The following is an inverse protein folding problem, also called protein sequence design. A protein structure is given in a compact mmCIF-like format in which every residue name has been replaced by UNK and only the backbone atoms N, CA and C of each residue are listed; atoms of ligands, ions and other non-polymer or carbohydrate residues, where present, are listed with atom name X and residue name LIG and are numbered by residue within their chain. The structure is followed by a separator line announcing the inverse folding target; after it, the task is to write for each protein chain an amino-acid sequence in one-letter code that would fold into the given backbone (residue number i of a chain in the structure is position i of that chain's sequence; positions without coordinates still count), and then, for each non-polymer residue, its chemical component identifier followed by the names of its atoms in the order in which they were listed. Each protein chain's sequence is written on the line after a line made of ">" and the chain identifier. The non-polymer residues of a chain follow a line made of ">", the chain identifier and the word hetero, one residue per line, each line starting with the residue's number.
data_IF_581015940007
#
_entry.id   IF_581015940007
#
_cell.length_a   1.000
_cell.length_b   1.000
_cell.length_c   1.000
_cell.angle_alpha   90.00
_cell.angle_beta   90.00
_cell.angle_gamma   90.00
#
_symmetry.space_group_name_H-M   'P 1'
#
loop_
_entity.id
_entity.type
_entity.pdbx_description
1 polymer ?
#
# COMPACT_ATOMS: atom_id res chain seq x y z
N UNK A 1 -22.91 -3.06 5.83
CA UNK A 1 -22.75 -1.33 6.26
C UNK A 1 -24.52 -0.97 5.88
N UNK A 2 -25.25 -0.81 6.84
CA UNK A 2 -26.61 0.03 6.24
C UNK A 2 -26.62 1.08 5.75
N UNK A 3 -27.30 1.06 4.34
CA UNK A 3 -27.41 2.03 3.47
C UNK A 3 -28.08 3.78 3.73
N UNK A 4 -28.12 3.55 5.02
CA UNK A 4 -28.94 4.56 5.79
C UNK A 4 -27.73 5.32 6.40
N UNK A 5 -27.13 4.67 7.23
CA UNK A 5 -25.43 4.84 7.99
C UNK A 5 -24.81 5.18 7.17
N UNK A 6 -24.39 4.66 6.14
CA UNK A 6 -23.18 5.39 4.96
C UNK A 6 -23.68 6.54 4.50
N UNK A 7 -25.37 6.68 3.72
CA UNK A 7 -25.65 7.90 3.47
C UNK A 7 -25.80 9.34 4.11
N UNK A 8 -25.88 8.86 5.31
CA UNK A 8 -25.64 9.82 6.84
C UNK A 8 -24.38 10.33 7.08
N UNK A 9 -23.53 9.11 6.98
CA UNK A 9 -21.87 10.19 7.20
C UNK A 9 -21.46 11.02 5.71
N UNK A 10 -21.82 11.09 4.56
CA UNK A 10 -21.77 11.85 3.46
C UNK A 10 -22.17 12.85 3.66
N UNK A 11 -23.57 13.46 4.22
CA UNK A 11 -24.35 14.38 5.03
C UNK A 11 -24.16 15.15 6.28
N UNK A 12 -23.26 14.43 6.69
CA UNK A 12 -23.01 15.45 8.25
C UNK A 12 -21.58 15.35 8.46
N UNK A 13 -20.45 15.39 7.77
CA UNK A 13 -18.96 15.75 7.91
C UNK A 13 -18.05 15.12 7.08
N UNK A 14 -18.16 16.11 5.91
CA UNK A 14 -16.87 16.48 5.43
C UNK A 14 -15.42 17.37 5.84
N UNK A 15 -16.14 18.18 6.86
CA UNK A 15 -14.81 19.38 7.69
C UNK A 15 -14.29 18.62 8.58
N UNK A 16 -14.29 17.45 8.58
CA UNK A 16 -13.17 16.75 9.77
C UNK A 16 -12.86 15.08 9.35
N UNK A 17 -12.83 14.86 8.24
CA UNK A 17 -11.82 13.73 7.86
C UNK A 17 -10.61 13.59 8.75
N UNK A 18 -10.63 12.88 9.44
CA UNK A 18 -9.42 12.45 10.27
C UNK A 18 -8.73 11.97 9.21
N UNK A 19 -7.13 12.21 9.11
CA UNK A 19 -6.58 11.93 8.48
C UNK A 19 -5.53 10.90 9.06
N UNK A 20 -5.52 11.13 10.44
CA UNK A 20 -5.16 10.26 11.57
C UNK A 20 -6.01 9.77 13.10
N UNK A 21 -5.69 8.16 13.22
CA UNK A 21 -6.13 7.28 13.99
C UNK A 21 -5.77 7.98 15.01
N UNK A 22 -6.15 7.99 16.20
CA UNK A 22 -5.47 8.53 17.61
C UNK A 22 -4.88 7.24 17.83
N UNK A 23 -3.15 7.53 17.98
CA UNK A 23 -2.37 6.35 18.35
C UNK A 23 -2.25 6.61 20.14
N UNK A 24 -2.38 5.46 20.38
CA UNK A 24 -2.48 5.19 22.27
C UNK A 24 -0.84 5.39 22.15
N UNK A 25 -0.32 4.58 22.24
CA UNK A 25 1.21 4.26 22.10
C UNK A 25 2.27 4.57 20.83
N UNK A 26 3.50 5.25 20.79
CA UNK A 26 4.58 5.12 20.12
C UNK A 26 5.74 4.02 20.73
N UNK A 27 5.55 3.47 19.37
CA UNK A 27 6.69 2.69 19.32
C UNK A 27 7.47 2.72 18.00
N UNK A 28 8.81 3.15 18.89
CA UNK A 28 10.00 3.54 17.63
C UNK A 28 11.08 2.23 17.71
N UNK A 29 11.47 2.34 16.16
CA UNK A 29 12.67 1.23 15.99
C UNK A 29 13.99 1.58 17.09
N UNK A 30 14.70 0.82 17.01
CA UNK A 30 15.97 0.93 17.88
C UNK A 30 16.43 1.57 17.87
N UNK A 31 17.97 2.56 18.13
CA UNK A 31 18.89 3.40 17.50
C UNK A 31 19.93 2.14 16.66
N UNK A 32 20.00 1.21 16.60
CA UNK A 32 20.84 0.50 15.98
C UNK A 32 19.95 0.13 14.42
N UNK A 33 18.68 -0.38 14.01
CA UNK A 33 17.61 -0.69 13.57
C UNK A 33 17.77 0.78 12.41
N UNK A 34 17.88 2.17 13.28
CA UNK A 34 17.72 3.02 12.86
C UNK A 34 19.08 3.80 12.19
N UNK A 35 20.04 3.20 12.41
CA UNK A 35 21.62 3.41 11.85
C UNK A 35 21.55 2.46 10.77
N UNK A 36 20.80 1.96 10.33
CA UNK A 36 20.46 0.36 9.26
C UNK A 36 19.94 1.30 8.35
N UNK A 37 18.38 1.83 8.46
CA UNK A 37 16.81 2.38 7.74
C UNK A 37 17.46 2.89 6.86
N UNK A 38 18.78 3.73 6.61
CA UNK A 38 19.31 4.62 5.75
C UNK A 38 19.87 4.30 4.69
N UNK A 39 20.52 3.22 4.97
CA UNK A 39 21.31 2.25 3.96
C UNK A 39 20.22 1.61 3.60
N UNK A 40 19.51 0.69 3.79
CA UNK A 40 18.47 -0.03 3.82
C UNK A 40 17.37 0.52 2.43
N UNK A 41 16.74 2.01 2.83
CA UNK A 41 15.52 2.63 2.23
C UNK A 41 17.15 3.39 0.58
N UNK A 42 18.33 3.33 0.65
CA UNK A 42 19.02 3.69 -0.34
C UNK A 42 18.84 2.16 -1.09
N UNK A 43 19.29 1.52 -0.54
CA UNK A 43 19.28 0.14 -1.50
C UNK A 43 17.83 -0.41 -2.66
N UNK A 44 16.90 -0.40 -1.74
CA UNK A 44 15.87 -0.20 -2.18
C UNK A 44 15.67 0.56 -2.95
N UNK A 45 16.04 1.72 -3.44
CA UNK A 45 15.74 2.73 -4.72
C UNK A 45 16.64 2.31 -5.25
N UNK A 46 18.18 2.46 -5.51
CA UNK A 46 18.48 1.61 -6.49
C UNK A 46 17.76 0.40 -7.08
N UNK A 47 17.85 -0.60 -6.28
CA UNK A 47 17.21 -1.73 -7.02
C UNK A 47 15.73 -1.43 -7.34
N UNK A 48 14.59 -0.34 -6.83
CA UNK A 48 13.99 -0.10 -7.85
C UNK A 48 13.71 0.52 -9.22
N UNK A 49 15.25 1.37 -9.29
CA UNK A 49 15.68 2.40 -10.53
C UNK A 49 16.28 1.14 -11.56
N UNK A 50 17.09 0.19 -10.88
CA UNK A 50 17.49 -1.08 -11.62
C UNK A 50 16.50 -1.72 -12.72
N UNK A 51 16.11 -2.11 -11.85
CA UNK A 51 14.91 -3.59 -12.48
C UNK A 51 13.14 -2.53 -12.99
N UNK A 52 13.37 -1.56 -12.87
CA UNK A 52 11.93 -0.34 -13.26
C UNK A 52 10.73 -0.70 -12.67
N UNK A 53 10.26 0.43 -12.15
CA UNK A 53 9.02 0.52 -11.41
C UNK A 53 7.81 -0.47 -11.64
N UNK A 54 7.34 -0.78 -12.71
CA UNK A 54 6.85 -2.07 -12.65
C UNK A 54 7.29 -3.11 -12.58
N UNK A 55 8.10 -3.80 -12.80
CA UNK A 55 9.01 -5.05 -12.50
C UNK A 55 8.88 -4.80 -10.60
N UNK A 56 9.28 -3.63 -10.05
CA UNK A 56 9.43 -3.45 -8.78
C UNK A 56 8.15 -3.93 -7.49
N UNK A 57 7.27 -3.65 -9.06
CA UNK A 57 5.60 -4.18 -7.64
C UNK A 57 5.75 -5.43 -7.58
N UNK A 58 6.53 -6.25 -8.54
CA UNK A 58 5.61 -8.22 -8.03
C UNK A 58 7.00 -8.88 -7.88
N UNK A 59 8.23 -8.40 -7.30
CA UNK A 59 9.36 -8.70 -7.13
C UNK A 59 9.26 -9.87 -5.93
N UNK A 60 10.32 -11.20 -6.12
CA UNK A 60 10.37 -11.56 -4.72
C UNK A 60 11.36 -11.12 -4.09
N UNK A 61 11.07 -11.22 -2.44
CA UNK A 61 12.71 -11.39 -2.21
C UNK A 61 13.73 -11.58 -2.32
N UNK A 62 13.63 -13.03 -2.47
CA UNK A 62 15.14 -13.45 -3.00
C UNK A 62 15.46 -13.15 -4.41
N UNK A 63 14.70 -12.42 -5.55
CA UNK A 63 15.17 -11.87 -6.43
C UNK A 63 15.21 -10.14 -6.08
N UNK A 64 14.94 -10.02 -4.84
CA UNK A 64 15.99 -8.77 -4.19
C UNK A 64 17.41 -9.33 -4.05
N UNK A 65 17.61 -10.42 -3.18
CA UNK A 65 18.76 -10.31 -2.80
C UNK A 65 19.43 -10.82 -3.91
N UNK A 66 19.01 -11.63 -5.19
CA UNK A 66 20.04 -11.83 -6.08
C UNK A 66 20.42 -10.88 -7.19
N UNK A 67 19.58 -9.61 -7.03
CA UNK A 67 19.84 -8.51 -7.62
C UNK A 67 20.88 -7.37 -7.36
N UNK A 68 20.92 -7.69 -5.88
CA UNK A 68 21.48 -7.11 -4.91
C UNK A 68 23.13 -7.45 -4.82
N UNK A 69 22.94 -9.26 -4.94
CA UNK A 69 24.46 -9.51 -5.06
C UNK A 69 25.25 -9.57 -6.23
N UNK A 70 24.48 -9.34 -7.79
CA UNK A 70 24.67 -9.75 -8.99
C UNK A 70 25.22 -8.15 -9.69
N UNK A 71 24.61 -7.24 -9.36
CA UNK A 71 24.51 -5.65 -10.15
C UNK A 71 25.09 -4.75 -8.73
N UNK A 72 26.39 -4.46 -9.33
CA UNK A 72 27.35 -3.58 -8.01
C UNK A 72 26.67 -2.04 -7.81
N UNK A 73 25.75 -1.80 -9.27
CA UNK A 73 25.06 -0.15 -9.00
C UNK A 73 23.89 -0.63 -7.79
N UNK A 74 23.38 -1.46 -7.67
CA UNK A 74 22.74 -2.19 -6.31
C UNK A 74 23.20 -2.33 -4.95
N UNK A 75 24.41 -2.99 -5.22
CA UNK A 75 25.14 -3.68 -4.30
C UNK A 75 24.54 -4.28 -2.80
N UNK A 76 25.00 -5.93 -2.82
CA UNK A 76 24.74 -6.99 -1.81
C UNK A 76 23.96 -6.37 -0.76
N UNK A 77 22.82 -6.42 -0.34
CA UNK A 77 22.28 -6.41 1.04
C UNK A 77 22.78 -7.00 2.38
N UNK A 78 23.34 -6.41 3.36
CA UNK A 78 24.00 -6.82 4.31
C UNK A 78 23.53 -7.41 5.39
N UNK A 79 23.70 -8.38 6.06
CA UNK A 79 23.43 -8.73 7.16
C UNK A 79 22.17 -8.34 8.13
N UNK A 80 22.78 -6.96 8.45
CA UNK A 80 22.28 -6.08 9.59
C UNK A 80 20.32 -5.52 8.31
N UNK A 81 20.98 -5.52 7.36
CA UNK A 81 19.77 -4.75 6.15
C UNK A 81 18.73 -6.23 6.40
N UNK A 82 19.26 -7.35 6.36
CA UNK A 82 18.46 -8.41 6.05
C UNK A 82 17.45 -9.06 7.50
N UNK A 83 18.44 -8.29 8.71
CA UNK A 83 18.03 -8.95 10.05
C UNK A 83 16.73 -7.69 10.35
N UNK A 84 16.99 -6.51 9.66
CA UNK A 84 16.18 -5.49 9.97
C UNK A 84 14.64 -5.57 8.66
N UNK A 85 14.52 -6.14 7.89
CA UNK A 85 13.87 -6.85 7.06
C UNK A 85 12.84 -7.66 7.42
N UNK A 86 13.31 -8.86 8.08
CA UNK A 86 13.30 -9.95 8.75
C UNK A 86 12.31 -9.60 9.88
N UNK A 87 12.96 -8.21 10.50
CA UNK A 87 12.70 -8.45 11.96
C UNK A 87 10.95 -7.15 11.61
N UNK A 88 10.66 -6.56 10.24
CA UNK A 88 9.65 -5.74 10.28
C UNK A 88 8.90 -6.47 9.34
N UNK A 89 9.17 -7.64 8.52
CA UNK A 89 8.51 -8.41 8.10
C UNK A 89 7.54 -9.52 8.87
N UNK A 90 8.83 -10.29 9.88
CA UNK A 90 7.66 -11.20 11.14
C UNK A 90 7.36 -10.59 12.22
N UNK A 91 7.02 -8.71 12.63
CA UNK A 91 6.93 -8.08 13.84
C UNK A 91 5.08 -8.77 14.22
N UNK A 92 5.03 -8.27 14.84
CA UNK A 92 3.38 -8.64 14.94
C UNK A 92 2.82 -7.11 15.27
N UNK A 93 1.97 -6.17 14.77
CA UNK A 93 1.83 -5.14 14.13
C UNK A 93 0.46 -4.75 15.81
N UNK A 94 -0.07 -5.24 15.94
CA UNK A 94 -0.69 -5.36 17.20
C UNK A 94 -0.36 -4.68 17.64
N UNK A 95 0.99 -5.05 17.99
CA UNK A 95 1.86 -4.01 19.46
C UNK A 95 1.87 -2.72 18.92
N UNK A 96 1.98 -2.56 18.02
CA UNK A 96 2.03 -0.83 17.47
C UNK A 96 1.02 0.10 16.63
N UNK A 97 -0.09 -1.17 17.11
CA UNK A 97 -1.63 0.04 16.57
C UNK A 97 -2.32 -0.38 15.42
N UNK A 98 -1.41 -1.57 14.83
CA UNK A 98 -2.01 -1.91 12.86
C UNK A 98 -2.71 -3.48 13.07
N UNK A 99 -4.09 -3.32 13.26
CA UNK A 99 -4.92 -4.96 13.45
C UNK A 99 -5.61 -5.54 12.29
N UNK A 100 -5.07 -5.01 11.33
CA UNK A 100 -5.80 -5.80 10.02
C UNK A 100 -4.83 -6.91 9.81
N UNK A 101 -5.49 -8.19 8.85
CA UNK A 101 -5.03 -9.48 8.52
C UNK A 101 -4.05 -9.78 7.88
N UNK A 102 -2.85 -10.71 8.40
CA UNK A 102 -1.98 -10.97 7.84
C UNK A 102 -2.59 -11.62 6.27
N UNK A 103 -1.84 -10.86 4.96
CA UNK A 103 -1.86 -11.43 3.85
C UNK A 103 -0.64 -12.23 3.21
N UNK A 104 0.29 -12.12 3.84
CA UNK A 104 1.77 -13.23 3.49
C UNK A 104 2.13 -13.56 4.34
N UNK A 105 2.38 -14.66 3.89
CA UNK A 105 2.70 -15.73 5.21
C UNK A 105 4.65 -15.63 4.91
N UNK A 106 4.83 -15.93 3.33
CA UNK A 106 6.42 -15.43 2.94
C UNK A 106 6.98 -14.62 2.30
N UNK A 107 7.80 -14.09 3.12
CA UNK A 107 8.70 -13.21 2.77
C UNK A 107 9.44 -13.29 1.29
N UNK A 108 9.38 -14.51 0.95
CA UNK A 108 9.68 -14.86 -0.54
C UNK A 108 8.83 -14.84 -1.03
N UNK A 109 7.51 -14.11 -1.16
CA UNK A 109 6.54 -15.01 -2.17
C UNK A 109 6.65 -13.98 -3.84
N UNK A 110 6.46 -15.31 -4.45
CA UNK A 110 6.31 -15.02 -5.87
C UNK A 110 4.72 -14.83 -6.11
N UNK A 111 4.78 -13.66 -7.54
CA UNK A 111 3.27 -13.49 -8.33
C UNK A 111 3.74 -14.31 -10.06
N UNK A 112 3.21 -15.00 -9.78
CA UNK A 112 2.73 -15.57 -10.81
C UNK A 112 2.60 -15.18 -12.16
N UNK A 113 2.96 -14.54 -12.77
CA UNK A 113 2.79 -13.50 -14.41
C UNK A 113 1.72 -13.76 -15.28
N UNK A 114 1.19 -15.08 -14.47
CA UNK A 114 0.04 -15.91 -15.91
C UNK A 114 -1.29 -15.22 -15.08
N UNK A 115 -1.23 -14.61 -13.46
CA UNK A 115 -2.36 -14.21 -12.94
C UNK A 115 -2.46 -13.20 -12.81
N UNK A 116 -1.81 -12.05 -14.02
CA UNK A 116 -1.51 -10.82 -13.40
C UNK A 116 -2.02 -10.11 -14.93
N UNK A 117 -2.36 -9.00 -15.14
CA UNK A 117 -2.47 -8.01 -15.99
C UNK A 117 -1.21 -6.78 -15.84
N UNK A 118 -0.59 -6.60 -17.27
CA UNK A 118 -0.04 -5.00 -17.11
C UNK A 118 -1.48 -3.64 -17.06
N UNK A 119 -1.52 -2.98 -16.64
CA UNK A 119 -2.14 -1.96 -16.82
C UNK A 119 -1.52 -1.33 -17.66
N UNK A 120 -2.09 -0.67 -18.76
CA UNK A 120 -1.42 0.53 -19.59
C UNK A 120 -0.85 1.50 -19.06
N UNK A 121 -0.06 2.48 -19.39
CA UNK A 121 0.31 3.99 -19.17
C UNK A 121 0.19 4.10 -17.52
N UNK A 122 0.07 3.15 -16.19
CA UNK A 122 -0.02 3.00 -14.88
C UNK A 122 1.19 2.96 -14.58
N UNK A 123 2.30 1.84 -14.81
CA UNK A 123 3.40 1.09 -14.41
C UNK A 123 2.76 0.06 -13.34
N UNK A 124 1.52 -0.35 -13.13
CA UNK A 124 0.93 -1.53 -12.22
C UNK A 124 0.56 -2.26 -12.96
N UNK A 125 0.74 -3.46 -12.16
CA UNK A 125 -0.42 -4.46 -13.08
C UNK A 125 -1.90 -4.91 -12.04
N UNK A 126 -2.35 -5.29 -12.06
CA UNK A 126 -3.97 -5.87 -11.12
C UNK A 126 -3.65 -7.59 -11.82
N UNK A 127 -4.27 -8.45 -10.39
CA UNK A 127 -4.71 -9.90 -10.68
C UNK A 127 -6.01 -9.89 -11.57
N UNK A 128 -5.73 -10.94 -12.38
CA UNK A 128 -7.03 -11.51 -13.63
C UNK A 128 -7.77 -11.92 -12.49
N UNK A 129 -9.16 -12.23 -13.28
CA UNK A 129 -10.02 -12.29 -12.62
C UNK A 129 -10.73 -11.07 -11.45
N UNK A 130 -11.47 -11.65 -10.36
CA UNK A 130 -12.10 -10.35 -9.84
C UNK A 130 -11.54 -9.02 -9.97
N UNK A 131 -10.50 -8.96 -9.56
CA UNK A 131 -9.68 -7.34 -9.31
C UNK A 131 -10.04 -6.58 -10.23
N UNK A 132 -9.09 -7.24 -11.61
CA UNK A 132 -9.47 -6.59 -12.93
C UNK A 132 -10.82 -6.64 -13.77
N UNK A 133 -11.57 -7.29 -13.28
CA UNK A 133 -13.09 -7.34 -13.59
C UNK A 133 -13.45 -5.91 -12.97
N UNK A 134 -13.45 -5.32 -11.58
CA UNK A 134 -13.82 -4.39 -10.78
C UNK A 134 -13.80 -3.04 -11.19
N UNK A 135 -11.66 -3.50 -11.79
CA UNK A 135 -11.25 -2.04 -12.48
C UNK A 135 -11.81 -2.01 -14.00
N UNK A 136 -12.39 -2.38 -14.45
CA UNK A 136 -12.81 -2.42 -15.77
C UNK A 136 -14.13 -1.74 -16.11
N UNK A 137 -14.90 -2.85 -14.41
CA UNK A 137 -16.26 -2.06 -14.24
C UNK A 137 -16.22 -0.41 -14.19
N UNK A 138 -15.47 -0.21 -12.66
CA UNK A 138 -15.11 1.24 -12.19
C UNK A 138 -14.56 2.07 -13.23
N UNK A 139 -13.96 1.74 -14.42
CA UNK A 139 -13.47 2.90 -15.80
C UNK A 139 -14.53 3.09 -16.31
N UNK A 140 -15.61 2.24 -16.58
CA UNK A 140 -17.11 2.32 -17.66
C UNK A 140 -17.80 2.82 -16.99
N UNK A 141 -17.80 3.38 -15.48
CA UNK A 141 -19.36 3.15 -14.71
C UNK A 141 -19.08 4.94 -14.47
N UNK A 142 -17.47 5.17 -14.10
CA UNK A 142 -16.93 6.54 -13.55
C UNK A 142 -16.26 7.27 -14.54
N UNK A 143 -15.82 6.64 -15.48
CA UNK A 143 -15.51 7.38 -17.12
C UNK A 143 -13.98 8.18 -16.87
N UNK A 144 -13.83 8.46 -17.98
CA UNK A 144 -11.60 8.43 -18.76
C UNK A 144 -10.95 9.28 -17.62
N UNK A 145 -11.97 9.80 -15.96
CA UNK A 145 -10.87 10.88 -15.53
C UNK A 145 -10.37 10.25 -14.30
N UNK A 146 -10.93 8.21 -13.95
CA UNK A 146 -10.09 7.68 -13.19
C UNK A 146 -9.59 6.78 -13.74
N UNK A 147 -7.97 6.73 -12.83
CA UNK A 147 -6.99 6.06 -13.10
C UNK A 147 -6.91 5.10 -12.08
N UNK A 148 -5.98 3.67 -12.53
CA UNK A 148 -5.41 3.31 -11.14
C UNK A 148 -4.38 3.96 -10.94
N UNK A 149 -3.95 4.18 -9.21
CA UNK A 149 -2.65 5.00 -8.96
C UNK A 149 -1.85 3.98 -8.21
N UNK A 150 -2.05 2.68 -7.77
CA UNK A 150 -1.65 1.84 -7.63
C UNK A 150 -2.19 0.40 -7.62
N UNK A 151 -1.83 -0.65 -8.15
CA UNK A 151 -2.18 -2.21 -7.91
C UNK A 151 -1.56 -3.16 -7.11
N UNK A 152 -1.03 -4.16 -7.58
CA UNK A 152 -0.14 -5.14 -7.38
C UNK A 152 0.97 -4.39 -6.75
N UNK A 153 1.32 -5.09 -5.23
CA UNK A 153 2.57 -4.65 -4.55
C UNK A 153 2.72 -6.26 -3.91
N UNK A 154 3.64 -6.75 -4.24
CA UNK A 154 4.51 -7.91 -3.52
C UNK A 154 5.25 -7.13 -2.24
N UNK A 155 6.12 -8.29 -1.69
CA UNK A 155 6.74 -7.74 -0.02
C UNK A 155 8.01 -7.05 -0.44
N UNK A 156 8.33 -7.20 -1.35
CA UNK A 156 9.40 -5.76 -1.45
C UNK A 156 8.53 -4.60 -2.07
N UNK A 157 8.02 -4.51 -2.92
CA UNK A 157 7.53 -3.35 -3.28
C UNK A 157 6.71 -2.75 -1.71
N UNK A 158 6.34 -3.23 -1.11
CA UNK A 158 5.59 -2.93 0.28
C UNK A 158 6.27 -2.84 1.62
N UNK A 159 7.50 -3.02 1.53
CA UNK A 159 8.82 -2.99 2.63
C UNK A 159 9.39 -2.08 2.22
N UNK A 160 9.74 -1.76 1.16
CA UNK A 160 10.36 -0.21 0.18
C UNK A 160 9.63 0.92 0.76
N UNK A 161 7.83 0.54 0.91
CA UNK A 161 7.37 1.88 1.06
C UNK A 161 6.93 2.39 2.76
N UNK A 162 6.83 0.74 3.19
CA UNK A 162 6.55 1.32 4.34
C UNK A 162 8.50 1.74 5.36
N UNK A 163 9.40 1.49 4.96
CA UNK A 163 10.53 1.91 5.40
C UNK A 163 10.43 3.23 4.82
N UNK A 164 10.45 3.35 3.99
CA UNK A 164 10.15 4.83 3.09
C UNK A 164 9.94 5.94 4.50
N UNK A 165 8.37 5.43 4.72
CA UNK A 165 7.46 5.99 5.84
C UNK A 165 7.91 5.72 7.24
N UNK A 166 8.53 4.79 7.56
CA UNK A 166 9.28 4.48 8.90
C UNK A 166 10.56 5.45 9.14
N UNK A 167 11.35 6.28 7.84
CA UNK A 167 12.17 7.08 7.79
C UNK A 167 11.80 8.21 7.86
N UNK A 168 10.66 8.83 7.32
CA UNK A 168 10.00 9.86 7.51
C UNK A 168 9.21 10.54 8.43
N UNK A 169 9.41 9.48 9.19
CA UNK A 169 8.46 9.38 10.82
C UNK A 169 9.85 9.20 11.88
N UNK A 170 11.00 9.31 11.93
CA UNK A 170 12.20 9.40 12.45
C UNK A 170 12.25 7.94 13.46
N UNK A 171 11.48 6.67 12.40
CA UNK A 171 11.47 5.59 13.65
C UNK A 171 10.03 5.13 13.99
N UNK A 172 9.53 5.86 13.59
CA UNK A 172 8.15 5.61 14.85
C UNK A 172 7.24 5.00 13.26
N UNK A 173 6.72 2.92 14.46
CA UNK A 173 6.53 2.24 13.63
C UNK A 173 4.86 2.31 13.68
N UNK A 174 4.57 3.04 14.53
CA UNK A 174 3.05 3.40 15.26
C UNK A 174 2.55 4.29 14.28
N UNK A 175 3.00 5.41 14.10
CA UNK A 175 2.56 6.29 13.15
C UNK A 175 2.56 5.93 11.51
N UNK A 176 3.97 5.16 11.34
CA UNK A 176 4.06 4.78 9.74
C UNK A 176 3.21 3.36 9.60
N UNK A 177 2.73 2.36 10.75
CA UNK A 177 1.49 1.45 10.14
C UNK A 177 0.16 2.19 10.19
N UNK A 178 0.28 3.33 10.93
CA UNK A 178 -1.41 3.90 10.52
C UNK A 178 -1.51 4.39 9.10
N UNK A 179 -0.46 4.45 8.71
CA UNK A 179 -0.32 5.15 7.04
C UNK A 179 0.36 4.58 5.60
N UNK A 180 0.76 3.24 5.98
CA UNK A 180 1.06 2.39 5.23
C UNK A 180 1.32 0.92 5.97
N UNK A 181 0.38 -0.06 5.74
CA UNK A 181 0.60 -1.33 6.43
C UNK A 181 1.53 -1.95 6.06
N UNK A 182 1.93 -2.77 7.04
CA UNK A 182 3.22 -3.51 7.23
C UNK A 182 3.67 -4.80 6.10
N UNK A 183 4.73 -5.00 5.64
CA UNK A 183 5.25 -5.39 4.73
C UNK A 183 4.38 -7.38 4.37
N UNK A 184 4.09 -7.69 5.23
CA UNK A 184 3.12 -8.95 5.37
C UNK A 184 1.66 -9.15 5.33
N UNK A 185 1.13 -7.44 5.47
CA UNK A 185 -0.04 -7.24 6.30
C UNK A 185 -1.00 -6.33 5.06
N UNK A 186 -0.43 -5.99 3.54
CA UNK A 186 -1.18 -5.56 2.50
C UNK A 186 -2.29 -6.36 1.40
N UNK A 187 -3.19 -5.55 1.50
CA UNK A 187 -4.14 -6.30 0.45
C UNK A 187 -4.10 -6.11 -0.89
N UNK A 188 -2.94 -5.55 -1.29
CA UNK A 188 -2.18 -5.25 -2.66
C UNK A 188 -1.53 -6.62 -3.21
N UNK A 189 -0.64 -7.20 -2.29
CA UNK A 189 -0.55 -8.58 -2.49
C UNK A 189 -1.44 -9.83 -2.72
N UNK A 190 -2.87 -9.51 -2.49
CA UNK A 190 -3.44 -10.05 -2.82
C UNK A 190 -4.57 -9.97 -3.85
N UNK A 191 -5.29 -8.77 -3.51
CA UNK A 191 -6.08 -8.73 -5.13
C UNK A 191 -6.24 -6.50 -4.92
N UNK A 192 -6.68 -6.26 -3.65
CA UNK A 192 -6.96 -4.75 -3.39
C UNK A 192 -6.15 -3.75 -4.67
N UNK A 193 -6.60 -2.48 -4.38
CA UNK A 193 -6.01 -1.66 -5.61
C UNK A 193 -6.14 -0.27 -5.33
N UNK A 194 -5.13 0.40 -5.89
CA UNK A 194 -6.32 2.23 -5.43
C UNK A 194 -6.21 2.92 -6.67
N UNK A 195 -7.39 3.68 -7.14
CA UNK A 195 -7.76 4.51 -8.27
C UNK A 195 -7.62 5.66 -7.23
N UNK A 196 -7.80 6.54 -8.59
CA UNK A 196 -7.34 7.79 -8.03
C UNK A 196 -7.99 9.03 -9.37
N UNK A 197 -7.72 10.44 -9.04
CA UNK A 197 -8.16 11.21 -10.33
C UNK A 197 -7.11 11.30 -11.00
N UNK A 198 -7.31 11.32 -12.47
CA UNK A 198 -6.32 12.10 -13.59
C UNK A 198 -5.70 13.18 -13.22
N UNK A 199 -4.32 13.64 -13.05
CA UNK A 199 -3.92 14.99 -13.04
C UNK A 199 -3.83 15.27 -11.76
N UNK A 200 -4.14 14.37 -10.31
CA UNK A 200 -4.07 14.84 -9.07
C UNK A 200 -2.78 14.20 -8.55
N UNK A 201 -1.90 13.54 -9.11
CA UNK A 201 -0.40 13.12 -8.16
C UNK A 201 -0.81 12.57 -7.06
N UNK A 202 0.57 12.97 -5.80
CA UNK A 202 -0.13 12.37 -4.51
C UNK A 202 -1.06 13.13 -3.97
N UNK A 203 -2.17 13.97 -4.56
CA UNK A 203 -3.35 14.51 -4.37
C UNK A 203 -4.34 13.41 -3.59
N UNK A 204 -4.10 12.44 -5.01
CA UNK A 204 -5.01 11.49 -4.82
C UNK A 204 -5.09 10.13 -3.69
N UNK A 205 -3.95 10.38 -2.64
CA UNK A 205 -3.50 9.66 -1.29
C UNK A 205 -3.66 10.02 -0.45
N UNK A 206 -4.62 11.12 -0.47
CA UNK A 206 -5.22 12.31 0.80
C UNK A 206 -6.53 12.07 0.80
N UNK A 207 -7.22 12.50 1.93
CA UNK A 207 -8.79 13.06 2.27
C UNK A 207 -9.51 13.73 0.88
N UNK A 208 -8.39 14.45 0.54
CA UNK A 208 -8.87 15.34 -0.60
C UNK A 208 -9.92 14.71 -1.99
N UNK A 209 -9.46 13.72 -2.05
CA UNK A 209 -10.43 12.69 -3.33
C UNK A 209 -11.46 12.50 -3.20
N UNK A 210 -11.64 12.10 -1.44
CA UNK A 210 -13.05 11.87 -1.03
C UNK A 210 -14.11 12.80 -1.29
N UNK A 211 -13.63 14.16 -2.15
CA UNK A 211 -14.36 15.48 -2.54
C UNK A 211 -14.23 15.57 -4.04
N UNK A 212 -14.11 14.02 -4.99
CA UNK A 212 -13.96 14.37 -6.08
C UNK A 212 -15.38 14.02 -6.67
N UNK A 213 -15.90 14.13 -7.77
CA UNK A 213 -16.39 13.46 -8.54
C UNK A 213 -16.45 11.89 -8.82
N UNK A 214 -15.53 11.29 -9.08
CA UNK A 214 -14.65 10.20 -9.11
C UNK A 214 -15.65 9.74 -8.18
N UNK A 215 -14.67 9.98 -6.76
CA UNK A 215 -15.04 8.82 -5.35
C UNK A 215 -16.79 9.32 -5.20
N UNK A 216 -17.36 10.40 -5.61
CA UNK A 216 -19.00 10.25 -5.50
C UNK A 216 -19.68 9.60 -6.56
N UNK A 217 -18.83 9.29 -7.86
CA UNK A 217 -19.51 8.46 -8.44
C UNK A 217 -19.49 7.09 -8.00
N UNK A 218 -17.91 6.75 -7.86
CA UNK A 218 -17.41 5.14 -7.19
C UNK A 218 -18.54 4.54 -5.74
N UNK A 219 -18.82 5.72 -5.03
CA UNK A 219 -19.50 5.14 -3.87
C UNK A 219 -21.31 5.12 -4.39
N UNK A 220 -21.38 4.85 -5.63
CA UNK A 220 -22.79 4.84 -5.84
C UNK A 220 -22.98 3.56 -6.56
N UNK A 221 -21.62 2.84 -6.80
CA UNK A 221 -21.63 1.66 -7.14
C UNK A 221 -21.99 0.60 -6.60
N UNK A 222 -22.81 -0.57 -6.42
CA UNK A 222 -22.83 -1.71 -5.57
C UNK A 222 -21.88 -2.49 -5.20
N UNK A 223 -20.96 -2.44 -5.94
CA UNK A 223 -20.35 -3.32 -6.35
C UNK A 223 -18.65 -3.02 -5.43
N UNK A 224 -18.87 -1.73 -5.22
CA UNK A 224 -17.40 -0.92 -4.98
C UNK A 224 -17.10 -0.67 -3.34
N UNK A 225 -16.52 -1.33 -2.51
CA UNK A 225 -16.26 -1.77 -1.51
C UNK A 225 -14.81 -0.37 -1.06
N UNK A 226 -14.95 0.51 -0.09
CA UNK A 226 -13.35 1.01 0.18
C UNK A 226 -13.13 -0.14 1.80
N UNK A 227 -11.91 -0.23 1.55
CA UNK A 227 -10.95 -1.18 2.77
C UNK A 227 -10.61 0.00 3.86
N UNK A 228 -10.34 0.98 3.90
CA UNK A 228 -9.95 1.31 5.22
C UNK A 228 -11.05 3.07 5.24
N UNK A 229 -12.22 2.44 5.68
CA UNK A 229 -13.43 3.55 5.90
C UNK A 229 -12.82 4.60 7.40
N UNK A 230 -13.85 5.39 7.30
CA UNK A 230 -13.24 6.72 8.96
C UNK A 230 -13.53 5.43 10.26
N UNK A 231 -14.26 4.39 9.94
CA UNK A 231 -14.25 3.57 11.11
C UNK A 231 -13.60 2.28 11.12
N UNK A 232 -12.76 1.82 10.62
CA UNK A 232 -12.35 0.90 9.80
C UNK A 232 -11.52 0.25 11.10
N UNK A 233 -11.35 -0.95 11.57
CA UNK A 233 -10.65 -1.63 12.24
C UNK A 233 -9.48 -1.83 12.17
N UNK A 234 -8.64 -1.99 11.36
CA UNK A 234 -7.35 -2.06 10.78
C UNK A 234 -6.38 -1.61 11.41
N UNK A 235 -6.97 -0.45 11.93
CA UNK A 235 -5.63 0.74 12.63
C UNK A 235 -5.05 1.69 11.25
N UNK A 236 -5.52 1.30 10.48
CA UNK A 236 -5.26 2.15 9.23
C UNK A 236 -5.99 3.74 9.12
N UNK A 237 -5.59 5.03 8.79
CA UNK A 237 -6.21 5.84 8.07
C UNK A 237 -7.47 5.93 7.57
N UNK A 238 -7.86 6.83 7.09
CA UNK A 238 -8.89 7.07 6.13
C UNK A 238 -9.05 6.78 4.94
N UNK A 239 -8.85 6.08 3.59
CA UNK A 239 -8.33 5.84 2.50
C UNK A 239 -9.19 5.37 1.06
N UNK A 240 -9.73 7.00 1.04
CA UNK A 240 -11.14 6.77 -0.22
C UNK A 240 -10.78 6.43 -1.75
N UNK A 241 -9.00 6.29 -2.00
CA UNK A 241 -8.40 5.73 -3.13
C UNK A 241 -8.75 3.83 -2.88
N UNK A 242 -8.13 3.10 -1.97
CA UNK A 242 -8.13 1.85 -1.64
C UNK A 242 -9.77 1.07 -1.82
N UNK A 243 -9.34 0.67 -3.01
CA UNK A 243 -10.80 -0.15 -3.42
C UNK A 243 -10.41 -1.78 -2.94
N UNK A 244 -11.60 -2.21 -1.91
CA UNK A 244 -11.73 -3.60 -1.63
C UNK A 244 -11.77 -4.36 -2.71
N UNK A 245 -11.30 -5.24 -3.13
CA UNK A 245 -12.19 -6.76 -3.39
C UNK A 245 -12.50 -7.53 -2.60
N UNK A 246 -13.88 -7.78 -3.36
CA UNK A 246 -14.65 -8.57 -2.43
C UNK A 246 -15.70 -10.02 -3.21
#
# INVERSE_FOLDING_TARGET
>A
MNRRKFLLLSALSPVFAKDYVTINQNINLTRDDLKVLAPLDHRLKRLKNYIGFANFNIISFDQALYYGRNYPFIGNFTKKEIVLIEKLFYSEPKTFGFYGDKTVNNISQEINRKDIQKIAHSGHFIFKGKPLQDYNRILNDVGDTIILTSGIRNVVKQLSLYISKIKSLNGNLSLASNIIAPPAYTYHAISDFDVGKKGWGGRNFTSDFAHTKEFYKMQKLEYVSIRYTIDNKDGVRFEPWHVKVI
#
